data_IF_428488706069
#
_entry.id   IF_428488706069
#
_cell.length_a   1.000
_cell.length_b   1.000
_cell.length_c   1.000
_cell.angle_alpha   90.00
_cell.angle_beta   90.00
_cell.angle_gamma   90.00
#
_symmetry.space_group_name_H-M   'P 1'
#
loop_
_entity.id
_entity.type
_entity.pdbx_description
1 polymer ?
#
# COMPACT_ATOMS: atom_id res chain seq x y z
N UNK A 1 37.54 8.03 29.01
CA UNK A 1 37.13 6.68 28.41
C UNK A 1 35.74 7.13 28.05
N UNK A 2 36.17 6.86 26.37
CA UNK A 2 35.01 7.40 25.08
C UNK A 2 34.09 5.78 24.95
N UNK A 3 32.66 6.11 25.63
CA UNK A 3 32.35 4.96 24.93
C UNK A 3 31.64 5.01 23.69
N UNK A 4 32.09 4.42 22.41
CA UNK A 4 31.52 4.53 21.35
C UNK A 4 29.80 3.91 20.99
N UNK A 5 29.33 4.78 20.80
CA UNK A 5 27.75 4.25 20.48
C UNK A 5 27.65 4.10 19.17
N UNK A 6 27.71 2.92 18.65
CA UNK A 6 27.59 2.42 17.27
C UNK A 6 26.32 2.55 16.76
N UNK A 7 25.98 3.36 15.95
CA UNK A 7 24.84 3.22 15.21
C UNK A 7 24.56 2.62 14.30
N UNK A 8 24.08 1.25 14.87
CA UNK A 8 23.07 0.35 13.41
C UNK A 8 22.15 0.71 13.13
N UNK A 9 22.42 1.19 11.74
CA UNK A 9 21.32 1.76 11.16
C UNK A 9 20.91 0.34 10.28
N UNK A 10 19.95 -0.42 10.47
CA UNK A 10 18.86 -2.04 10.30
C UNK A 10 18.72 -1.10 8.99
N UNK A 11 19.47 -1.55 7.49
CA UNK A 11 18.34 -0.92 6.33
C UNK A 11 17.40 -1.86 6.00
N UNK A 12 16.24 -1.09 6.05
CA UNK A 12 15.04 -1.91 5.78
C UNK A 12 14.96 -1.95 4.55
N UNK A 13 14.58 -3.27 4.44
CA UNK A 13 14.60 -3.96 2.95
C UNK A 13 13.38 -3.76 2.49
N UNK A 14 13.14 -3.31 1.23
CA UNK A 14 11.41 -3.00 0.62
C UNK A 14 11.14 -4.47 0.39
N UNK A 15 9.73 -4.77 0.56
CA UNK A 15 9.05 -5.92 1.02
C UNK A 15 8.66 -6.43 -0.19
N UNK A 16 8.46 -5.11 -1.13
CA UNK A 16 8.45 -5.06 -2.73
C UNK A 16 9.77 -5.99 -3.39
N UNK A 17 10.87 -5.95 -3.08
CA UNK A 17 12.02 -6.49 -3.55
C UNK A 17 12.42 -8.11 -3.73
N UNK A 18 11.89 -8.74 -1.88
CA UNK A 18 11.26 -10.18 -2.46
C UNK A 18 10.71 -10.61 -3.54
N UNK A 19 9.16 -9.79 -3.36
CA UNK A 19 8.73 -10.32 -5.06
C UNK A 19 9.45 -10.65 -5.78
N UNK A 20 9.87 -9.13 -6.12
CA UNK A 20 10.72 -9.14 -7.76
C UNK A 20 11.86 -10.07 -7.79
N UNK A 21 12.55 -10.50 -6.66
CA UNK A 21 13.38 -11.79 -6.65
C UNK A 21 12.80 -12.96 -7.04
N UNK A 22 11.31 -13.76 -6.29
CA UNK A 22 10.76 -14.54 -6.76
C UNK A 22 10.41 -14.49 -7.99
N UNK A 23 9.66 -13.34 -8.85
CA UNK A 23 8.96 -13.12 -10.21
C UNK A 23 10.45 -13.54 -10.95
N UNK A 24 11.54 -12.73 -10.95
CA UNK A 24 12.78 -12.86 -11.41
C UNK A 24 13.21 -14.24 -11.46
N UNK A 25 13.34 -14.85 -10.68
CA UNK A 25 13.88 -15.96 -10.73
C UNK A 25 12.91 -17.31 -11.36
N UNK A 26 11.48 -16.98 -11.34
CA UNK A 26 10.50 -17.78 -11.87
C UNK A 26 10.73 -17.76 -13.59
N UNK A 27 10.74 -16.55 -14.15
CA UNK A 27 11.29 -15.90 -15.41
C UNK A 27 12.49 -16.49 -15.83
N UNK A 28 13.80 -16.40 -14.93
CA UNK A 28 15.14 -17.01 -15.38
C UNK A 28 14.88 -18.65 -15.30
N UNK A 29 14.47 -19.20 -14.46
CA UNK A 29 13.64 -20.83 -14.64
C UNK A 29 13.18 -20.93 -15.89
N UNK A 30 11.97 -20.11 -16.05
CA UNK A 30 11.12 -20.44 -17.19
C UNK A 30 11.85 -20.30 -19.27
N UNK A 31 12.76 -18.78 -18.78
CA UNK A 31 13.44 -18.36 -20.16
C UNK A 31 14.90 -19.31 -19.88
N UNK A 32 15.46 -19.56 -19.45
CA UNK A 32 16.96 -19.86 -19.58
C UNK A 32 17.09 -21.46 -18.98
N UNK A 33 16.35 -22.03 -18.38
CA UNK A 33 16.61 -23.37 -17.59
C UNK A 33 15.88 -24.24 -18.83
N UNK A 34 14.66 -24.31 -18.68
CA UNK A 34 13.57 -25.05 -19.54
C UNK A 34 13.86 -24.88 -21.23
N UNK A 35 13.98 -24.28 -21.83
CA UNK A 35 14.90 -23.97 -22.95
C UNK A 35 15.82 -25.00 -23.31
N UNK A 36 16.50 -24.96 -22.18
CA UNK A 36 17.89 -25.81 -22.66
C UNK A 36 18.06 -26.64 -22.16
N UNK A 37 16.82 -27.69 -21.56
CA UNK A 37 16.77 -29.21 -21.06
C UNK A 37 15.95 -29.62 -22.65
N UNK A 38 15.40 -28.93 -23.56
CA UNK A 38 14.67 -29.04 -24.61
C UNK A 38 15.00 -29.58 -25.65
N UNK A 39 16.36 -28.97 -25.72
CA UNK A 39 16.83 -28.92 -27.15
C UNK A 39 17.63 -30.68 -28.02
N UNK A 40 16.84 -31.11 -27.68
CA UNK A 40 17.28 -32.17 -29.35
C UNK A 40 16.94 -31.57 -30.55
N UNK A 41 18.38 -30.81 -31.19
CA UNK A 41 17.82 -30.30 -32.58
C UNK A 41 17.46 -30.95 -33.67
N UNK A 42 15.31 -31.30 -33.83
CA UNK A 42 14.70 -32.31 -34.56
C UNK A 42 14.57 -31.44 -35.93
N UNK A 43 15.09 -31.81 -37.00
CA UNK A 43 14.84 -31.47 -37.83
C UNK A 43 13.76 -32.06 -38.54
N UNK A 44 13.25 -31.54 -39.13
CA UNK A 44 11.86 -31.79 -40.08
C UNK A 44 12.37 -32.06 -41.36
N UNK A 45 12.02 -33.29 -42.04
CA UNK A 45 11.98 -33.73 -43.15
C UNK A 45 10.73 -33.90 -44.26
N UNK A 46 11.02 -34.65 -45.04
CA UNK A 46 9.81 -34.90 -45.75
C UNK A 46 9.70 -37.06 -45.83
N UNK A 47 8.34 -37.15 -45.84
CA UNK A 47 8.50 -38.61 -46.04
C UNK A 47 9.51 -39.43 -47.25
N UNK A 48 9.64 -38.99 -48.22
CA UNK A 48 10.52 -39.42 -49.88
C UNK A 48 12.18 -39.12 -48.63
N UNK A 49 12.37 -38.10 -48.43
CA UNK A 49 13.82 -38.42 -47.50
C UNK A 49 13.95 -38.94 -46.53
N UNK A 50 12.55 -39.52 -46.21
CA UNK A 50 13.13 -40.24 -44.75
C UNK A 50 13.43 -41.66 -45.11
N UNK A 51 12.73 -41.92 -46.53
CA UNK A 51 13.06 -43.29 -47.33
C UNK A 51 14.28 -43.24 -47.59
N UNK A 52 14.36 -42.63 -48.41
CA UNK A 52 15.75 -42.46 -48.74
C UNK A 52 16.95 -42.20 -48.00
N UNK A 53 16.84 -42.42 -46.92
CA UNK A 53 17.66 -42.34 -46.03
C UNK A 53 17.66 -43.90 -45.41
N UNK A 54 16.74 -44.40 -45.43
CA UNK A 54 16.63 -45.99 -44.83
C UNK A 54 16.96 -47.00 -45.84
N UNK A 55 16.57 -46.89 -47.22
CA UNK A 55 17.43 -47.14 -48.53
C UNK A 55 18.82 -47.48 -48.72
N UNK A 56 19.39 -45.84 -48.30
CA UNK A 56 20.75 -45.98 -48.02
C UNK A 56 21.32 -46.62 -47.03
N UNK A 57 20.57 -46.83 -45.89
CA UNK A 57 21.28 -47.73 -44.58
C UNK A 57 21.96 -46.61 -43.34
N UNK A 58 21.67 -45.60 -43.72
CA UNK A 58 22.06 -44.03 -42.82
C UNK A 58 20.95 -44.13 -41.63
N UNK A 59 19.75 -45.26 -41.45
CA UNK A 59 19.56 -44.78 -40.13
C UNK A 59 19.19 -45.17 -38.80
N UNK A 60 19.71 -45.47 -37.92
CA UNK A 60 19.66 -45.81 -36.66
C UNK A 60 18.52 -46.51 -36.12
N UNK A 61 17.57 -45.61 -35.41
CA UNK A 61 16.42 -45.64 -34.98
C UNK A 61 15.27 -45.04 -35.40
N UNK A 62 14.29 -45.87 -35.52
CA UNK A 62 13.02 -44.83 -36.21
C UNK A 62 12.06 -45.63 -34.93
N UNK A 63 11.30 -44.18 -34.63
CA UNK A 63 10.29 -44.09 -33.50
C UNK A 63 8.98 -44.00 -34.28
N UNK A 64 7.45 -45.16 -34.05
CA UNK A 64 6.51 -44.65 -34.86
C UNK A 64 5.70 -43.68 -33.51
N UNK A 65 5.16 -42.73 -34.16
CA UNK A 65 3.97 -42.29 -33.22
C UNK A 65 2.93 -42.16 -33.85
N UNK A 66 1.82 -41.93 -33.33
CA UNK A 66 0.24 -42.09 -34.23
C UNK A 66 -0.38 -41.04 -35.19
N UNK A 67 0.74 -40.17 -35.30
CA UNK A 67 0.73 -39.07 -36.53
C UNK A 67 2.48 -38.67 -37.40
N UNK A 68 3.24 -39.01 -36.47
CA UNK A 68 4.77 -38.28 -36.61
C UNK A 68 5.36 -40.00 -36.73
N UNK A 69 6.78 -39.84 -37.32
CA UNK A 69 7.90 -40.72 -37.27
C UNK A 69 9.21 -39.64 -36.84
N UNK A 70 9.88 -40.40 -36.25
CA UNK A 70 11.10 -39.74 -35.21
C UNK A 70 11.83 -40.83 -35.86
N UNK A 71 13.02 -40.36 -36.59
CA UNK A 71 14.43 -41.10 -36.50
C UNK A 71 15.72 -40.29 -36.34
N UNK A 72 16.57 -41.51 -36.06
CA UNK A 72 17.38 -41.05 -36.10
C UNK A 72 18.67 -41.46 -37.11
N UNK A 73 19.15 -40.65 -37.88
CA UNK A 73 20.26 -40.72 -39.14
C UNK A 73 21.59 -40.16 -39.23
N UNK A 74 22.44 -41.15 -39.58
CA UNK A 74 24.03 -40.72 -39.50
C UNK A 74 24.26 -39.38 -40.91
N UNK A 75 24.37 -37.92 -40.72
CA UNK A 75 24.57 -37.43 -41.90
C UNK A 75 25.97 -37.71 -42.81
N UNK A 76 26.17 -36.99 -44.30
CA UNK A 76 27.65 -37.58 -44.57
C UNK A 76 28.35 -37.00 -44.26
N UNK A 77 28.86 -36.43 -43.19
CA UNK A 77 30.02 -35.74 -42.31
C UNK A 77 29.87 -37.34 -41.11
N UNK A 78 29.41 -37.71 -40.53
CA UNK A 78 29.22 -38.62 -39.49
C UNK A 78 28.51 -38.33 -38.27
N UNK A 79 28.12 -36.84 -38.76
CA UNK A 79 27.16 -36.67 -37.25
C UNK A 79 25.52 -37.29 -37.16
N UNK A 80 25.38 -37.35 -36.01
CA UNK A 80 23.89 -38.19 -35.89
C UNK A 80 23.05 -37.30 -35.68
N UNK A 81 22.06 -36.93 -36.20
CA UNK A 81 21.10 -36.25 -35.94
C UNK A 81 19.74 -36.67 -35.79
N UNK A 82 18.84 -36.31 -35.12
CA UNK A 82 17.20 -36.43 -34.96
C UNK A 82 16.12 -35.90 -36.31
N UNK A 83 15.69 -36.62 -36.59
CA UNK A 83 15.14 -36.21 -37.98
C UNK A 83 13.49 -36.11 -37.60
N UNK A 84 12.66 -35.83 -37.99
CA UNK A 84 10.96 -35.89 -38.06
C UNK A 84 10.37 -35.53 -39.28
N UNK A 85 9.71 -36.97 -39.57
CA UNK A 85 8.68 -36.59 -40.39
C UNK A 85 6.89 -36.92 -40.35
N UNK A 86 6.07 -36.78 -41.14
CA UNK A 86 4.92 -36.78 -40.87
C UNK A 86 4.41 -38.34 -41.11
N UNK A 87 3.44 -39.14 -40.33
CA UNK A 87 3.54 -40.48 -40.77
C UNK A 87 2.59 -40.76 -42.62
N UNK A 88 3.04 -41.74 -43.28
CA UNK A 88 1.85 -41.85 -44.33
C UNK A 88 1.37 -43.24 -44.16
N UNK A 89 0.45 -43.48 -44.64
CA UNK A 89 -0.27 -44.79 -44.84
C UNK A 89 0.26 -45.67 -45.77
N UNK A 90 1.93 -46.11 -45.36
CA UNK A 90 2.54 -47.07 -45.90
C UNK A 90 2.79 -48.23 -45.47
N UNK A 91 1.65 -49.39 -45.75
CA UNK A 91 2.01 -50.66 -45.27
C UNK A 91 2.99 -51.56 -45.68
N UNK A 92 4.26 -51.17 -46.53
CA UNK A 92 5.18 -51.47 -46.68
C UNK A 92 6.61 -51.34 -45.58
N UNK A 93 5.86 -50.16 -44.96
CA UNK A 93 7.00 -49.74 -44.33
C UNK A 93 7.54 -50.36 -43.29
N UNK A 94 7.06 -51.65 -42.87
CA UNK A 94 7.61 -52.33 -41.69
C UNK A 94 8.28 -53.01 -42.23
N UNK A 95 8.21 -54.08 -43.09
CA UNK A 95 8.92 -54.39 -43.92
C UNK A 95 10.39 -53.97 -44.56
N UNK A 96 9.96 -52.93 -45.26
CA UNK A 96 11.36 -51.86 -45.56
C UNK A 96 12.27 -51.84 -44.15
N UNK A 97 12.14 -51.76 -43.10
CA UNK A 97 12.64 -51.01 -41.82
C UNK A 97 13.11 -52.82 -41.30
N UNK A 98 12.56 -53.91 -41.98
CA UNK A 98 13.34 -54.98 -41.45
C UNK A 98 14.45 -55.37 -42.55
N UNK A 99 14.41 -54.99 -43.45
CA UNK A 99 15.25 -55.54 -44.94
C UNK A 99 16.22 -54.42 -44.69
N UNK A 100 16.06 -53.42 -44.30
CA UNK A 100 16.94 -52.09 -44.79
C UNK A 100 18.70 -52.53 -43.82
N UNK A 101 19.61 -51.99 -43.93
CA UNK A 101 20.47 -51.92 -43.41
C UNK A 101 20.60 -50.64 -42.16
N UNK A 102 20.64 -50.90 -41.60
CA UNK A 102 21.79 -50.24 -40.46
C UNK A 102 23.11 -49.60 -39.82
N UNK A 103 23.75 -48.76 -39.61
CA UNK A 103 25.07 -48.32 -39.15
C UNK A 103 25.24 -48.89 -37.73
N UNK A 104 24.28 -49.75 -37.26
CA UNK A 104 24.13 -50.13 -35.44
C UNK A 104 24.79 -51.55 -35.85
N UNK A 105 25.54 -51.98 -34.71
CA UNK A 105 26.03 -52.88 -34.34
C UNK A 105 25.41 -54.19 -34.82
N UNK A 106 24.11 -54.35 -34.80
CA UNK A 106 23.67 -55.48 -35.71
C UNK A 106 23.43 -55.72 -36.67
N UNK A 107 23.67 -54.53 -37.63
CA UNK A 107 23.28 -54.22 -38.74
C UNK A 107 21.96 -54.10 -39.22
N UNK A 108 20.71 -53.96 -38.03
CA UNK A 108 19.51 -53.66 -38.24
C UNK A 108 18.72 -52.43 -37.91
N UNK A 109 17.92 -51.67 -38.39
CA UNK A 109 17.76 -50.49 -37.56
C UNK A 109 16.57 -50.90 -36.30
N UNK A 110 17.08 -50.36 -35.46
CA UNK A 110 16.03 -50.21 -34.22
C UNK A 110 14.81 -49.87 -34.47
N UNK A 111 13.59 -50.10 -34.46
CA UNK A 111 12.46 -49.45 -34.45
C UNK A 111 11.44 -49.88 -33.23
N UNK A 112 10.64 -49.19 -33.26
CA UNK A 112 9.63 -49.48 -31.83
C UNK A 112 8.68 -48.06 -31.95
N UNK A 113 7.05 -49.14 -31.81
CA UNK A 113 5.90 -48.37 -31.33
C UNK A 113 5.92 -48.03 -30.43
N UNK A 114 5.83 -46.44 -29.88
CA UNK A 114 5.62 -45.48 -28.89
C UNK A 114 4.06 -45.63 -28.73
N UNK A 115 3.28 -46.68 -27.86
CA UNK A 115 2.46 -45.83 -27.64
C UNK A 115 2.32 -45.27 -26.57
N UNK A 116 1.26 -43.84 -26.92
CA UNK A 116 1.30 -42.38 -26.10
C UNK A 116 0.83 -43.33 -24.50
N UNK A 117 1.84 -42.76 -23.79
CA UNK A 117 1.56 -42.51 -22.26
C UNK A 117 0.49 -41.84 -22.48
N UNK A 118 -0.48 -41.54 -22.35
CA UNK A 118 -1.81 -40.77 -21.86
C UNK A 118 -1.19 -40.16 -20.08
N UNK A 119 -0.11 -39.16 -20.31
CA UNK A 119 0.21 -38.49 -19.29
C UNK A 119 -1.13 -38.23 -18.82
N UNK A 120 -1.22 -38.47 -17.81
CA UNK A 120 -2.69 -38.47 -16.81
C UNK A 120 -3.31 -36.77 -17.33
N UNK A 121 -4.17 -36.38 -17.57
CA UNK A 121 -4.82 -35.01 -18.13
C UNK A 121 -4.56 -34.26 -16.68
N UNK A 122 -5.14 -35.22 -15.72
CA UNK A 122 -5.03 -34.63 -13.92
C UNK A 122 -3.77 -34.60 -13.49
N UNK A 123 -2.61 -35.20 -13.82
CA UNK A 123 -1.32 -35.10 -13.39
C UNK A 123 -1.05 -33.92 -13.62
N UNK A 124 -1.60 -33.30 -15.03
CA UNK A 124 -0.32 -32.27 -15.35
C UNK A 124 -1.20 -31.00 -14.98
N UNK A 125 -2.87 -31.20 -14.60
CA UNK A 125 -3.57 -30.06 -14.39
C UNK A 125 -3.07 -29.88 -12.64
N UNK A 126 -2.70 -30.82 -12.05
CA UNK A 126 -2.18 -31.01 -10.28
C UNK A 126 -0.97 -30.36 -10.40
N UNK A 127 0.18 -30.38 -10.70
CA UNK A 127 1.02 -29.79 -11.10
C UNK A 127 1.41 -28.80 -11.58
N UNK A 128 0.48 -28.08 -12.34
CA UNK A 128 0.40 -26.77 -13.20
C UNK A 128 -0.20 -25.80 -12.17
N UNK A 129 -1.38 -26.53 -11.60
CA UNK A 129 -2.19 -25.49 -10.65
C UNK A 129 -2.14 -25.60 -9.07
N UNK A 130 -2.38 -26.91 -8.71
CA UNK A 130 -2.11 -27.08 -7.46
C UNK A 130 -0.78 -26.76 -6.87
N UNK A 131 0.16 -27.49 -7.33
CA UNK A 131 1.55 -27.19 -6.79
C UNK A 131 2.06 -25.73 -6.58
N UNK A 132 2.07 -24.70 -7.66
CA UNK A 132 2.15 -23.20 -7.34
C UNK A 132 1.13 -22.24 -6.08
N UNK A 133 -0.28 -22.93 -6.48
CA UNK A 133 -1.48 -22.50 -5.35
C UNK A 133 -0.80 -23.02 -3.84
N UNK A 134 -0.21 -24.23 -3.82
CA UNK A 134 0.07 -24.32 -2.54
C UNK A 134 1.36 -23.97 -1.79
N UNK A 135 2.52 -24.04 -2.77
CA UNK A 135 3.59 -23.23 -2.65
C UNK A 135 3.08 -21.76 -2.01
N UNK A 136 2.31 -21.08 -2.61
CA UNK A 136 2.07 -19.54 -2.49
C UNK A 136 0.88 -19.73 -0.91
N UNK A 137 0.31 -20.42 -0.60
CA UNK A 137 -0.83 -20.73 0.54
C UNK A 137 0.51 -20.89 1.52
N UNK A 138 1.49 -21.47 1.51
CA UNK A 138 2.61 -21.85 2.30
C UNK A 138 3.38 -21.01 2.32
N UNK A 139 3.84 -20.37 1.79
CA UNK A 139 4.14 -18.82 1.34
C UNK A 139 3.32 -17.61 1.93
N UNK A 140 2.43 -17.56 1.96
CA UNK A 140 1.13 -16.36 2.34
C UNK A 140 1.01 -17.00 3.89
N UNK A 141 0.86 -17.91 4.12
CA UNK A 141 0.82 -18.41 5.73
C UNK A 141 2.25 -18.01 6.72
N UNK A 142 3.45 -18.10 5.79
CA UNK A 142 4.71 -17.98 6.53
C UNK A 142 4.33 -16.04 7.37
N UNK A 143 3.95 -15.85 5.94
CA UNK A 143 4.50 -14.37 5.67
C UNK A 143 3.61 -13.53 6.69
N UNK A 144 2.15 -14.16 6.46
CA UNK A 144 0.79 -13.78 7.32
C UNK A 144 1.54 -13.55 8.76
N UNK A 145 1.99 -14.46 9.34
CA UNK A 145 2.57 -14.70 10.76
C UNK A 145 3.67 -13.61 11.20
N UNK A 146 4.37 -13.59 10.27
CA UNK A 146 5.82 -12.51 10.27
C UNK A 146 5.02 -10.88 10.15
N UNK A 147 4.51 -10.77 9.18
CA UNK A 147 3.30 -9.57 9.20
C UNK A 147 2.48 -9.11 10.54
N UNK A 148 1.65 -10.68 10.87
CA UNK A 148 0.58 -10.29 11.98
C UNK A 148 1.56 -9.65 12.84
N UNK A 149 3.09 -10.29 13.73
CA UNK A 149 3.54 -9.92 14.82
C UNK A 149 4.79 -8.61 14.32
N UNK A 150 4.99 -8.00 12.97
CA UNK A 150 5.35 -6.81 13.06
C UNK A 150 4.31 -6.01 12.48
N UNK A 151 2.92 -6.03 12.38
CA UNK A 151 2.28 -4.82 12.50
C UNK A 151 1.14 -5.73 13.61
N UNK A 152 1.52 -4.63 14.76
CA UNK A 152 1.14 -4.54 16.08
C UNK A 152 -0.60 -4.91 15.79
N UNK A 153 -1.63 -5.53 16.13
CA UNK A 153 -2.52 -5.19 16.27
C UNK A 153 -3.29 -4.17 15.76
N UNK A 154 -3.49 -4.05 15.00
CA UNK A 154 -4.43 -2.64 13.62
C UNK A 154 -4.44 -2.57 12.19
N UNK A 155 -4.95 -3.13 11.47
CA UNK A 155 -4.63 -3.41 10.23
C UNK A 155 -4.71 -2.20 9.32
N UNK A 156 -3.14 -1.54 9.28
CA UNK A 156 -2.89 -0.57 8.59
C UNK A 156 -3.17 -0.18 7.23
N UNK A 157 -3.88 -1.11 6.48
CA UNK A 157 -4.06 -0.93 5.38
C UNK A 157 -5.46 -0.30 4.71
N UNK A 158 -5.83 0.29 5.66
CA UNK A 158 -7.02 0.69 5.88
C UNK A 158 -7.27 1.84 6.38
N UNK A 159 -6.32 2.62 6.61
CA UNK A 159 -5.47 3.92 7.49
C UNK A 159 -5.41 4.88 6.94
N UNK A 160 -5.92 5.02 5.85
CA UNK A 160 -5.57 6.47 4.94
C UNK A 160 -6.27 7.39 5.54
N UNK A 161 -7.19 7.22 6.47
CA UNK A 161 -8.21 8.58 7.09
C UNK A 161 -7.62 9.01 8.52
N UNK A 162 -6.49 8.40 8.78
CA UNK A 162 -5.87 8.59 10.52
C UNK A 162 -6.02 9.95 10.51
N UNK A 163 -6.09 10.75 11.05
CA UNK A 163 -5.87 12.50 11.09
C UNK A 163 -4.04 12.80 11.38
N UNK A 164 -3.61 11.74 11.83
CA UNK A 164 -2.01 12.08 12.26
C UNK A 164 -2.03 12.75 13.05
N UNK A 165 -2.91 13.20 13.76
CA UNK A 165 -2.87 14.13 14.93
C UNK A 165 -2.05 14.01 16.26
N UNK A 166 -0.91 14.51 17.14
CA UNK A 166 -0.68 14.49 17.93
C UNK A 166 -1.47 14.78 19.47
N UNK A 167 -1.64 13.37 19.90
CA UNK A 167 -2.67 13.58 21.23
C UNK A 167 -1.34 13.74 22.06
N UNK A 168 -1.75 14.89 23.01
CA UNK A 168 -0.28 14.99 24.56
C UNK A 168 -1.63 14.51 25.40
N UNK A 169 -1.29 13.84 26.17
CA UNK A 169 -2.04 13.01 27.16
C UNK A 169 -1.74 14.62 28.67
N UNK A 170 -2.76 14.69 29.35
CA UNK A 170 -2.75 15.41 30.87
C UNK A 170 -1.45 15.64 31.35
N UNK A 171 -0.81 14.45 31.38
CA UNK A 171 0.68 13.99 32.34
C UNK A 171 1.58 14.76 31.07
N UNK A 172 1.99 14.52 30.07
CA UNK A 172 2.94 15.55 28.91
C UNK A 172 2.87 16.70 29.07
N UNK A 173 1.72 17.70 29.40
CA UNK A 173 1.44 19.14 28.79
C UNK A 173 1.76 19.67 30.46
N UNK A 174 3.11 20.08 30.63
CA UNK A 174 3.46 21.12 31.69
C UNK A 174 3.40 22.22 31.61
N UNK A 175 3.00 22.81 30.93
CA UNK A 175 2.93 24.25 30.37
C UNK A 175 1.63 24.83 30.47
N UNK A 176 1.70 25.76 31.41
CA UNK A 176 0.65 26.48 32.37
C UNK A 176 0.48 28.23 31.50
N UNK A 177 -0.46 28.91 31.91
CA UNK A 177 -0.25 30.52 31.75
C UNK A 177 0.83 31.56 32.38
N UNK A 178 1.76 30.34 33.72
CA UNK A 178 2.44 31.26 33.66
C UNK A 178 3.99 31.08 33.10
N UNK A 179 4.17 30.43 32.05
CA UNK A 179 5.38 29.95 31.42
C UNK A 179 4.98 30.94 29.99
N UNK A 180 3.89 31.58 29.94
CA UNK A 180 3.47 32.51 28.89
C UNK A 180 3.44 33.92 29.04
N UNK A 181 4.67 35.02 29.07
CA UNK A 181 4.64 35.80 29.19
C UNK A 181 3.84 36.98 28.35
N UNK A 182 3.53 37.99 29.19
CA UNK A 182 2.49 38.99 28.75
C UNK A 182 0.75 38.23 28.03
N UNK A 183 0.47 38.63 27.25
CA UNK A 183 -0.51 38.53 26.81
C UNK A 183 -1.95 38.19 27.46
N UNK A 184 -2.46 39.16 28.49
CA UNK A 184 -3.07 38.89 29.97
C UNK A 184 -4.20 39.05 29.33
N UNK A 185 -4.90 40.20 28.52
CA UNK A 185 -6.30 40.19 28.05
C UNK A 185 -6.35 38.49 27.19
N UNK A 186 -5.56 38.02 26.18
CA UNK A 186 -5.87 36.82 25.95
C UNK A 186 -5.92 35.74 26.90
N UNK A 187 -5.24 35.59 27.98
CA UNK A 187 -5.40 34.66 29.29
C UNK A 187 -6.50 34.65 29.85
N UNK A 188 -7.13 35.92 30.12
CA UNK A 188 -8.41 36.43 30.80
C UNK A 188 -9.02 35.41 30.50
N UNK A 189 -9.10 35.81 28.73
CA UNK A 189 -10.90 35.36 27.93
C UNK A 189 -10.18 33.82 28.37
N UNK A 190 -9.32 33.14 27.79
CA UNK A 190 -8.92 31.97 27.91
C UNK A 190 -9.20 31.18 29.30
N UNK A 191 -9.31 31.73 30.17
CA UNK A 191 -9.52 31.39 31.44
C UNK A 191 -10.95 30.67 31.51
N UNK A 192 -11.97 31.44 30.63
CA UNK A 192 -13.67 31.03 30.77
C UNK A 192 -13.49 29.74 30.15
N UNK A 193 -12.86 29.79 29.15
CA UNK A 193 -12.31 28.29 28.76
C UNK A 193 -12.02 26.85 29.50
N UNK A 194 -10.91 27.72 30.41
CA UNK A 194 -10.60 26.33 30.98
C UNK A 194 -11.41 26.29 32.00
N UNK A 195 -12.37 27.21 32.62
CA UNK A 195 -13.22 26.95 33.64
C UNK A 195 -14.72 26.03 33.64
N UNK A 196 -14.77 26.31 32.16
CA UNK A 196 -15.50 25.37 31.11
C UNK A 196 -15.33 23.95 31.32
N UNK A 197 -14.16 23.89 30.72
CA UNK A 197 -13.19 22.08 30.60
C UNK A 197 -13.50 21.58 32.17
N UNK A 198 -13.04 22.57 33.15
CA UNK A 198 -13.85 21.75 34.27
C UNK A 198 -14.24 21.66 34.82
N UNK A 199 -15.59 22.18 34.65
CA UNK A 199 -16.84 22.34 35.19
C UNK A 199 -18.01 22.21 34.11
N UNK A 200 -18.62 21.21 33.21
CA UNK A 200 -18.90 21.71 31.97
C UNK A 200 -20.49 21.08 32.36
N UNK A 201 -21.00 20.69 33.45
CA UNK A 201 -22.20 20.45 33.44
C UNK A 201 -23.03 22.11 34.59
N UNK A 202 -22.11 22.67 34.75
CA UNK A 202 -22.24 24.02 35.40
C UNK A 202 -23.02 25.21 34.67
N UNK A 203 -21.93 25.00 33.64
CA UNK A 203 -22.86 25.89 32.51
C UNK A 203 -23.78 25.40 31.66
N UNK A 204 -24.14 23.80 31.19
CA UNK A 204 -25.34 23.64 31.05
C UNK A 204 -26.81 23.74 31.52
N UNK A 205 -26.63 23.47 33.21
CA UNK A 205 -27.37 23.70 34.18
C UNK A 205 -28.19 25.75 34.09
N UNK A 206 -27.43 26.19 33.67
CA UNK A 206 -27.54 28.15 33.81
C UNK A 206 -27.68 28.35 32.06
N UNK A 207 -28.29 27.23 31.63
CA UNK A 207 -28.77 27.36 29.91
C UNK A 207 -27.29 28.59 29.06
N UNK A 208 -26.17 28.36 29.72
CA UNK A 208 -25.29 29.26 28.98
C UNK A 208 -24.44 28.57 27.19
N UNK A 209 -24.90 29.09 26.32
CA UNK A 209 -24.26 28.88 25.32
C UNK A 209 -23.10 29.39 25.22
N UNK A 210 -21.72 28.25 25.49
CA UNK A 210 -20.23 28.38 25.60
C UNK A 210 -19.80 28.90 23.97
N UNK A 211 -18.92 29.26 23.59
CA UNK A 211 -18.62 29.13 22.65
C UNK A 211 -17.63 27.78 22.18
N UNK A 212 -18.35 27.39 20.96
CA UNK A 212 -18.01 25.63 20.76
C UNK A 212 -16.45 25.49 20.37
N UNK A 213 -15.62 27.03 20.25
CA UNK A 213 -14.02 27.03 19.75
C UNK A 213 -13.27 28.76 19.88
N UNK A 214 -12.11 28.82 19.95
CA UNK A 214 -11.65 30.25 19.56
C UNK A 214 -10.70 30.69 18.61
N UNK A 215 -10.56 31.53 17.99
CA UNK A 215 -9.55 32.01 16.94
C UNK A 215 -8.49 32.48 17.40
N UNK A 216 -7.83 32.20 18.01
CA UNK A 216 -6.17 32.74 18.29
C UNK A 216 -5.50 33.75 17.13
N UNK A 217 -5.88 34.75 16.54
CA UNK A 217 -4.88 35.75 15.24
C UNK A 217 -3.66 36.04 15.89
N UNK A 218 -2.76 36.76 15.17
CA UNK A 218 -1.69 36.89 15.33
C UNK A 218 -0.39 37.05 14.39
N UNK A 219 0.84 37.97 14.85
CA UNK A 219 1.83 37.85 13.81
C UNK A 219 2.52 36.26 14.09
N UNK A 220 3.42 35.68 13.25
CA UNK A 220 4.21 34.24 12.95
C UNK A 220 5.10 35.01 14.80
N UNK A 221 5.58 33.59 15.24
CA UNK A 221 6.06 33.68 16.53
C UNK A 221 5.87 34.42 17.73
N UNK A 222 3.98 34.86 17.65
CA UNK A 222 3.85 35.74 19.20
C UNK A 222 3.63 34.61 19.89
N UNK A 223 3.58 33.08 20.02
CA UNK A 223 3.65 32.00 21.06
C UNK A 223 1.57 31.99 20.97
N UNK A 224 0.82 31.65 20.02
CA UNK A 224 -0.15 31.20 19.82
C UNK A 224 -0.53 29.60 19.88
N UNK A 225 0.64 29.22 19.98
CA UNK A 225 0.75 27.12 20.18
C UNK A 225 1.10 27.32 21.51
N UNK A 226 2.01 28.34 21.97
CA UNK A 226 2.13 28.18 23.27
C UNK A 226 1.00 28.12 24.50
N UNK A 227 0.37 29.17 24.42
CA UNK A 227 -0.53 29.65 24.78
C UNK A 227 -1.82 28.93 25.00
N UNK A 228 -1.92 27.82 23.16
CA UNK A 228 -3.14 27.01 23.13
C UNK A 228 -2.94 25.71 24.38
N UNK A 229 -1.42 25.29 24.24
CA UNK A 229 -0.57 24.65 25.14
C UNK A 229 -0.71 24.64 26.54
N UNK A 230 -1.25 25.81 27.04
CA UNK A 230 -1.04 26.09 28.43
C UNK A 230 -2.50 26.45 29.26
N UNK A 231 -3.77 26.80 27.75
CA UNK A 231 -4.78 26.42 28.05
C UNK A 231 -5.21 24.98 28.86
N UNK A 232 -4.74 23.89 27.84
CA UNK A 232 -4.69 22.71 28.38
C UNK A 232 -4.54 22.23 29.32
N UNK A 233 -3.14 22.47 29.55
CA UNK A 233 -2.39 21.72 30.47
C UNK A 233 -2.80 22.84 31.96
N UNK A 234 -3.61 24.05 32.23
CA UNK A 234 -4.24 24.69 32.76
C UNK A 234 -5.48 23.90 33.30
N UNK A 235 -6.07 23.47 32.32
CA UNK A 235 -7.67 23.10 32.43
C UNK A 235 -7.43 21.30 32.56
N UNK A 236 -6.04 20.68 32.29
CA UNK A 236 -5.41 19.32 32.55
C UNK A 236 -6.74 18.58 31.73
N UNK A 237 -6.31 18.54 30.83
CA UNK A 237 -7.45 18.05 29.70
C UNK A 237 -6.33 17.49 28.36
N UNK A 238 -6.65 16.37 27.55
CA UNK A 238 -6.18 15.63 26.24
C UNK A 238 -5.69 16.82 25.42
N UNK A 239 -4.94 17.16 24.83
CA UNK A 239 -4.71 18.23 23.88
C UNK A 239 -4.26 17.42 22.27
N UNK A 240 -4.93 17.79 21.00
CA UNK A 240 -5.38 17.16 19.95
C UNK A 240 -4.23 18.22 19.22
N UNK A 241 -3.36 18.34 18.72
CA UNK A 241 -2.47 19.11 18.24
C UNK A 241 -2.45 18.96 16.82
N UNK A 242 -2.91 19.31 15.08
CA UNK A 242 -2.60 19.30 14.32
C UNK A 242 -2.63 20.60 13.42
N UNK A 243 -1.97 20.08 11.98
CA UNK A 243 -1.84 22.16 11.14
C UNK A 243 -2.75 21.45 10.42
N UNK A 244 -2.89 22.95 9.90
CA UNK A 244 -4.14 23.35 8.79
C UNK A 244 -3.60 22.46 7.50
N UNK A 245 -2.68 22.49 7.43
CA UNK A 245 -1.69 22.07 6.14
C UNK A 245 -1.82 20.21 6.16
N UNK A 246 -1.83 19.63 7.41
CA UNK A 246 -2.33 18.36 7.36
C UNK A 246 -3.50 17.56 6.49
N UNK A 247 -4.36 18.57 6.81
CA UNK A 247 -5.38 17.98 6.17
C UNK A 247 -5.93 18.32 4.68
N UNK A 248 -4.56 19.21 3.96
CA UNK A 248 -4.14 19.31 2.48
C UNK A 248 -3.95 18.10 1.75
N UNK A 249 -4.24 17.23 1.25
CA UNK A 249 -3.98 15.97 0.82
C UNK A 249 -3.79 15.71 -0.58
N UNK A 250 -3.18 15.17 -1.50
CA UNK A 250 -2.77 14.97 -2.99
C UNK A 250 -4.32 14.18 -3.47
N UNK A 251 -5.06 13.60 -2.33
CA UNK A 251 -5.61 12.59 -3.04
C UNK A 251 -7.45 13.16 -2.57
N UNK A 252 -8.50 13.48 -3.65
CA UNK A 252 -9.56 14.04 -3.04
C UNK A 252 -10.64 13.04 -1.90
N UNK A 253 -11.12 13.70 -1.06
CA UNK A 253 -11.65 13.25 0.35
C UNK A 253 -10.67 12.77 1.24
N UNK A 254 -9.61 12.78 1.34
CA UNK A 254 -8.91 12.23 2.61
C UNK A 254 -8.64 13.59 3.56
N UNK A 255 -8.63 14.54 3.03
CA UNK A 255 -8.45 15.47 4.21
C UNK A 255 -10.31 15.61 5.09
N UNK A 256 -11.13 15.54 4.17
CA UNK A 256 -12.35 15.28 5.40
C UNK A 256 -12.15 14.30 5.75
N UNK A 257 -11.91 12.71 5.23
CA UNK A 257 -12.00 12.07 6.41
C UNK A 257 -10.91 12.00 7.36
N UNK A 258 -9.67 12.97 7.57
CA UNK A 258 -8.50 12.73 8.40
C UNK A 258 -9.55 14.11 9.63
N UNK A 259 -10.51 14.76 9.09
CA UNK A 259 -11.54 15.59 10.37
C UNK A 259 -12.41 14.67 10.89
N UNK A 260 -13.36 14.02 10.23
CA UNK A 260 -14.07 12.81 10.53
C UNK A 260 -13.52 12.22 12.18
N UNK A 261 -12.03 11.76 11.59
CA UNK A 261 -11.22 10.41 12.63
C UNK A 261 -11.06 11.65 13.96
N UNK A 262 -10.43 12.95 13.60
CA UNK A 262 -9.87 13.45 14.66
C UNK A 262 -11.24 14.21 15.65
N UNK A 263 -12.39 14.60 15.24
CA UNK A 263 -13.42 14.66 15.69
C UNK A 263 -14.05 13.63 16.66
N UNK A 264 -13.80 12.38 15.75
CA UNK A 264 -13.81 11.10 17.00
C UNK A 264 -13.53 10.68 18.06
N UNK A 265 -12.33 10.69 17.66
CA UNK A 265 -11.22 10.40 18.85
C UNK A 265 -11.19 11.48 19.92
N UNK A 266 -11.32 13.04 19.49
CA UNK A 266 -11.88 13.91 21.13
C UNK A 266 -13.27 13.62 21.40
N UNK A 267 -14.07 12.96 20.59
CA UNK A 267 -15.38 12.50 21.26
C UNK A 267 -14.64 11.63 22.07
N UNK A 268 -14.31 10.77 21.90
CA UNK A 268 -14.03 9.48 23.08
C UNK A 268 -13.20 9.90 23.96
N UNK A 269 -12.56 11.24 23.80
CA UNK A 269 -11.14 11.62 25.19
C UNK A 269 -12.39 13.16 25.40
N UNK A 270 -13.02 13.36 25.37
CA UNK A 270 -13.76 14.50 25.88
C UNK A 270 -14.21 14.50 27.21
N UNK A 271 -13.77 15.25 28.17
CA UNK A 271 -13.38 16.45 27.94
C UNK A 271 -12.12 16.69 27.63
N UNK A 272 -11.50 17.39 26.38
CA UNK A 272 -10.42 18.06 25.62
C UNK A 272 -10.67 18.95 24.95
N UNK A 273 -9.59 19.49 24.36
CA UNK A 273 -8.86 20.86 23.35
C UNK A 273 -8.35 20.21 22.19
N UNK A 274 -9.10 20.75 20.68
CA UNK A 274 -8.76 20.67 19.23
C UNK A 274 -7.82 21.44 18.95
N UNK A 275 -6.57 21.64 18.79
CA UNK A 275 -5.52 22.96 18.37
C UNK A 275 -5.47 22.57 16.93
N UNK A 276 -6.17 23.52 16.13
CA UNK A 276 -5.52 23.78 14.29
C UNK A 276 -4.72 24.59 14.51
N UNK A 277 -3.25 24.64 13.90
CA UNK A 277 -2.52 25.70 13.48
C UNK A 277 -2.55 26.02 12.41
N UNK A 278 -2.40 27.11 11.72
CA UNK A 278 -2.72 27.63 10.37
C UNK A 278 -3.54 27.50 9.81
N UNK A 279 -4.83 27.74 10.35
CA UNK A 279 -6.29 27.03 10.07
C UNK A 279 -6.97 27.92 8.45
N UNK A 280 -5.93 28.67 8.08
CA UNK A 280 -5.98 29.42 6.81
C UNK A 280 -5.60 28.27 5.77
N UNK A 281 -4.66 27.19 6.06
CA UNK A 281 -4.51 26.77 5.19
C UNK A 281 -5.91 25.82 4.43
N UNK A 282 -6.99 25.84 4.86
CA UNK A 282 -7.86 25.00 4.39
C UNK A 282 -9.32 25.99 4.67
N UNK A 283 -9.06 26.96 5.55
CA UNK A 283 -10.30 27.93 6.00
C UNK A 283 -10.03 29.16 4.60
N UNK A 284 -9.56 29.18 3.73
CA UNK A 284 -9.42 30.24 2.72
C UNK A 284 -10.56 30.21 2.03
N UNK A 285 -11.07 32.18 1.90
CA UNK A 285 -12.08 32.25 1.30
C UNK A 285 -11.77 31.42 -0.22
N UNK A 286 -13.23 31.62 -1.08
CA UNK A 286 -13.48 31.22 -2.37
C UNK A 286 -12.83 32.50 -3.12
N UNK A 287 -11.98 32.57 -3.61
CA UNK A 287 -11.38 33.46 -4.94
C UNK A 287 -11.19 32.82 -6.48
N UNK A 288 -12.02 33.00 -7.45
CA UNK A 288 -11.82 32.66 -8.57
C UNK A 288 -11.89 31.50 -9.12
N UNK A 289 -12.69 30.96 -10.16
CA UNK A 289 -12.91 29.68 -10.91
C UNK A 289 -11.48 29.02 -10.84
N UNK A 290 -10.99 28.28 -10.65
CA UNK A 290 -10.24 27.40 -10.73
C UNK A 290 -10.25 25.75 -10.06
N UNK A 291 -10.10 24.85 -10.77
CA UNK A 291 -10.17 23.46 -10.30
C UNK A 291 -9.63 22.63 -9.73
N UNK A 292 -9.05 23.42 -8.81
CA UNK A 292 -7.76 22.58 -7.82
C UNK A 292 -8.39 23.08 -6.29
N UNK A 293 -9.54 23.98 -6.02
CA UNK A 293 -9.72 23.51 -4.67
C UNK A 293 -10.62 22.86 -4.21
N UNK A 294 -11.50 21.76 -5.06
CA UNK A 294 -12.06 20.73 -4.54
C UNK A 294 -12.14 20.01 -3.15
N UNK A 295 -10.62 20.04 -3.00
CA UNK A 295 -10.52 18.58 -1.73
C UNK A 295 -10.41 19.87 -0.54
N UNK A 296 -9.96 21.12 -0.60
CA UNK A 296 -9.82 22.35 0.33
C UNK A 296 -11.44 22.76 0.84
N UNK A 297 -11.98 22.64 -0.16
CA UNK A 297 -13.68 23.47 0.01
C UNK A 297 -14.36 21.69 0.64
N UNK A 298 -14.05 20.74 0.11
CA UNK A 298 -14.59 19.53 0.89
C UNK A 298 -13.92 19.48 2.14
N UNK A 299 -13.32 19.66 2.59
CA UNK A 299 -12.52 19.45 3.61
C UNK A 299 -12.79 20.59 4.44
N UNK A 300 -13.56 21.89 4.35
CA UNK A 300 -13.53 22.92 5.02
C UNK A 300 -14.89 22.66 5.61
N UNK A 301 -16.24 21.86 4.47
CA UNK A 301 -17.52 21.80 4.43
C UNK A 301 -17.18 20.41 5.61
N UNK A 302 -16.74 19.81 5.56
CA UNK A 302 -16.32 18.42 6.78
C UNK A 302 -15.65 19.19 8.38
N UNK A 303 -15.19 20.10 8.16
CA UNK A 303 -14.73 20.60 9.13
C UNK A 303 -16.08 21.37 9.93
N UNK A 304 -16.75 22.59 9.25
CA UNK A 304 -17.57 23.20 9.37
C UNK A 304 -19.19 22.80 10.03
N UNK A 305 -19.03 21.17 9.31
CA UNK A 305 -20.35 19.50 9.69
C UNK A 305 -20.35 19.20 10.97
N UNK A 306 -18.82 19.01 11.35
CA UNK A 306 -18.46 18.43 12.74
C UNK A 306 -18.54 19.35 13.59
N UNK A 307 -18.16 20.53 13.32
CA UNK A 307 -18.02 22.05 14.14
C UNK A 307 -19.66 21.74 14.64
N UNK A 308 -20.35 21.87 13.89
CA UNK A 308 -21.93 22.34 13.80
C UNK A 308 -22.38 20.95 15.03
N UNK A 309 -21.67 19.64 14.28
CA UNK A 309 -22.72 17.95 14.85
C UNK A 309 -22.30 17.92 16.21
N UNK A 310 -21.05 18.86 16.48
CA UNK A 310 -20.70 18.63 18.09
C UNK A 310 -20.94 18.79 18.44
N UNK A 311 -21.56 18.38 19.99
CA UNK A 311 -22.41 18.45 21.46
C UNK A 311 -21.56 19.41 22.51
N UNK A 312 -21.34 20.23 22.18
CA UNK A 312 -20.57 21.76 23.54
C UNK A 312 -20.62 20.85 25.00
N UNK A 313 -21.61 20.20 24.57
CA UNK A 313 -22.16 19.75 26.35
C UNK A 313 -20.81 18.70 26.30
N UNK A 314 -20.08 17.92 25.98
CA UNK A 314 -18.89 16.87 25.85
C UNK A 314 -17.91 17.71 26.25
N UNK A 315 -17.90 19.06 26.24
CA UNK A 315 -16.59 19.67 26.97
C UNK A 315 -15.42 19.66 25.89
N UNK A 316 -16.12 19.26 24.46
CA UNK A 316 -14.47 19.92 23.51
C UNK A 316 -14.62 20.91 23.25
N UNK A 317 -13.48 21.86 22.86
CA UNK A 317 -13.22 22.97 22.42
C UNK A 317 -12.51 23.09 21.28
N UNK A 318 -12.39 23.62 20.59
CA UNK A 318 -11.45 24.37 19.07
C UNK A 318 -10.72 24.83 19.43
N UNK A 319 -9.34 24.84 19.55
CA UNK A 319 -8.60 26.07 19.40
C UNK A 319 -7.80 26.37 18.10
N UNK A 320 -8.08 27.59 17.31
CA UNK A 320 -7.71 27.46 15.90
C UNK A 320 -6.60 28.42 15.93
N UNK A 321 -5.34 28.81 15.00
CA UNK A 321 -4.79 29.86 15.13
C UNK A 321 -4.49 30.06 13.79
N UNK A 322 -4.36 31.51 13.52
CA UNK A 322 -3.69 31.98 12.23
C UNK A 322 -2.88 33.41 11.92
N UNK A 323 -2.52 33.32 11.23
CA UNK A 323 -1.71 34.82 10.83
C UNK A 323 -2.10 35.70 10.18
N UNK A 324 -3.42 35.32 8.90
CA UNK A 324 -3.96 35.96 7.91
C UNK A 324 -5.70 36.16 8.33
N UNK A 325 -6.29 36.65 9.67
CA UNK A 325 -7.83 36.30 9.35
C UNK A 325 -8.59 36.38 8.54
N UNK A 326 -7.61 37.86 7.86
CA UNK A 326 -8.39 38.35 6.38
C UNK A 326 -9.18 37.42 5.32
N UNK A 327 -8.12 36.28 4.99
CA UNK A 327 -8.32 35.13 4.25
C UNK A 327 -9.23 34.25 5.05
N UNK A 328 -9.41 34.30 5.80
CA UNK A 328 -10.61 32.89 6.44
C UNK A 328 -11.95 33.31 6.14
N UNK A 329 -12.70 31.86 5.39
CA UNK A 329 -14.25 31.81 5.27
C UNK A 329 -14.78 32.50 6.19
N UNK A 330 -15.53 33.27 6.53
CA UNK A 330 -16.82 34.11 7.11
C UNK A 330 -17.61 32.95 7.97
N UNK A 331 -18.06 31.75 7.46
CA UNK A 331 -18.64 31.03 7.68
C UNK A 331 -18.28 29.92 8.89
N UNK A 332 -16.44 29.72 9.11
CA UNK A 332 -16.00 29.63 10.58
C UNK A 332 -16.15 30.82 11.06
N UNK A 333 -16.19 31.84 11.47
CA UNK A 333 -16.45 32.91 12.52
C UNK A 333 -17.81 33.20 12.61
N UNK A 334 -19.08 32.27 12.22
CA UNK A 334 -20.28 32.48 12.47
C UNK A 334 -20.27 32.08 14.14
N UNK A 335 -21.49 32.32 14.57
CA UNK A 335 -21.41 32.44 16.53
C UNK A 335 -21.91 30.81 16.15
N UNK A 336 -21.22 30.03 17.32
CA UNK A 336 -21.77 29.03 17.85
C UNK A 336 -20.28 28.28 17.00
N UNK A 337 -19.30 28.57 16.30
CA UNK A 337 -18.15 28.20 16.03
C UNK A 337 -16.94 28.66 16.40
N UNK A 338 -16.21 29.54 15.85
CA UNK A 338 -15.03 30.20 16.75
C UNK A 338 -15.55 31.38 16.89
N UNK A 339 -15.19 32.20 17.90
CA UNK A 339 -15.39 33.47 18.56
C UNK A 339 -13.30 34.10 18.22
N UNK A 340 -13.64 35.25 17.68
CA UNK A 340 -12.71 35.56 16.92
C UNK A 340 -11.48 36.54 18.34
N UNK A 341 -10.72 35.71 18.96
CA UNK A 341 -10.02 36.59 20.12
C UNK A 341 -8.70 37.44 19.45
N UNK A 342 -8.77 38.70 18.97
CA UNK A 342 -7.73 38.99 18.36
C UNK A 342 -7.03 40.20 18.74
N UNK A 343 -7.32 40.53 19.95
CA UNK A 343 -6.11 42.03 20.29
C UNK A 343 -5.07 41.79 20.95
N UNK A 344 -4.71 40.47 21.43
CA UNK A 344 -3.44 40.27 22.22
C UNK A 344 -2.87 39.65 22.19
N UNK A 345 -2.14 39.70 21.16
CA UNK A 345 -1.04 39.51 19.72
C UNK A 345 -0.31 40.00 19.43
N UNK A 346 0.08 41.39 19.99
CA UNK A 346 0.47 42.66 19.05
C UNK A 346 2.10 42.54 19.98
#
# INVERSE_FOLDING_TARGET
MKQDVQNQQTKRGNPYVGFLWVILIVLLLNGLIFPKLSKQKIISTDYGSFIEKVDSGRVKDVMIKSSQIFFTAVDKNGETNTFQTGETNDPQLVERLLDADSPNENGKIAFNQIVPEENSPILNFLLMWILPGLIFYIIWRQTSKTIQSRMGAGGNFMSFGNSGAKIYADADIKTTFADVAGQEEAKETLKEIVDFLHNPKKYTEIGASLPKGALLVGPPGTGKTLIARAVAGEAKVPFFAISGSEFVQMFVGMGAAKVRDLFKQAGEKAPCIIFIDEIDAIGKKREGTFSGNDEREQTLNQLLTEMDGFDGRKGVVILAATNRPESLDKALLRPGRLSSYSDGFT
#
